data_IF_030629521285
#
_entry.id   IF_030629521285
#
_cell.length_a   1.000
_cell.length_b   1.000
_cell.length_c   1.000
_cell.angle_alpha   90.00
_cell.angle_beta   90.00
_cell.angle_gamma   90.00
#
_symmetry.space_group_name_H-M   'P 1'
#
loop_
_entity.id
_entity.type
_entity.pdbx_description
1 polymer ?
#
# COMPACT_ATOMS: atom_id res chain seq x y z
N UNK A 1 -27.41 -10.03 1.10
CA UNK A 1 -27.14 -9.17 2.31
C UNK A 1 -25.91 -9.07 2.76
N UNK A 2 -25.31 -7.67 3.11
CA UNK A 2 -24.25 -7.39 3.19
C UNK A 2 -22.95 -8.48 4.53
N UNK A 3 -22.01 -8.80 4.35
CA UNK A 3 -21.72 -9.30 5.44
C UNK A 3 -19.48 -9.28 5.40
N UNK A 4 -18.81 -9.69 6.75
CA UNK A 4 -17.75 -9.31 6.86
C UNK A 4 -17.30 -10.76 6.17
N UNK A 5 -16.27 -11.15 6.22
CA UNK A 5 -15.48 -12.56 6.08
C UNK A 5 -13.71 -12.42 5.55
N UNK A 6 -13.21 -12.99 5.78
CA UNK A 6 -11.34 -13.01 5.40
C UNK A 6 -11.58 -12.94 3.79
N UNK A 7 -10.57 -12.43 3.79
CA UNK A 7 -10.12 -12.12 2.17
C UNK A 7 -10.20 -13.52 1.52
N UNK A 8 -10.03 -13.42 0.07
CA UNK A 8 -9.66 -14.69 -1.02
C UNK A 8 -9.29 -13.99 -1.75
N UNK A 9 -8.09 -14.73 -2.27
CA UNK A 9 -7.05 -14.45 -3.54
C UNK A 9 -7.64 -13.75 -4.90
N UNK A 10 -8.97 -14.29 -4.68
CA UNK A 10 -9.72 -13.43 -6.25
C UNK A 10 -10.40 -12.37 -5.84
N UNK A 11 -10.59 -11.57 -4.60
CA UNK A 11 -10.43 -10.38 -4.47
C UNK A 11 -9.73 -9.24 -4.58
N UNK A 12 -8.38 -9.97 -4.59
CA UNK A 12 -7.31 -8.85 -5.06
C UNK A 12 -7.70 -7.45 -5.83
N UNK A 13 -7.89 -7.96 -7.17
CA UNK A 13 -8.68 -6.96 -8.25
C UNK A 13 -9.76 -5.91 -7.53
N UNK A 14 -10.54 -6.47 -6.77
CA UNK A 14 -11.67 -5.37 -5.82
C UNK A 14 -11.29 -4.84 -4.95
N UNK A 15 -9.96 -4.96 -3.83
CA UNK A 15 -8.92 -4.65 -3.10
C UNK A 15 -8.50 -3.37 -3.77
N UNK A 16 -7.91 -3.82 -4.92
CA UNK A 16 -6.85 -2.75 -5.61
C UNK A 16 -8.07 -1.76 -5.94
N UNK A 17 -9.21 -1.90 -6.37
CA UNK A 17 -10.01 -0.90 -6.92
C UNK A 17 -10.57 0.25 -6.01
N UNK A 18 -10.74 -0.88 -5.09
CA UNK A 18 -11.42 -0.04 -3.88
C UNK A 18 -10.38 0.61 -3.13
N UNK A 19 -8.93 0.44 -2.96
CA UNK A 19 -7.89 1.29 -2.70
C UNK A 19 -7.54 2.75 -3.48
N UNK A 20 -8.02 2.68 -5.00
CA UNK A 20 -7.87 3.89 -5.77
C UNK A 20 -9.11 4.73 -5.86
N UNK A 21 -10.28 3.87 -6.12
CA UNK A 21 -11.75 4.72 -6.00
C UNK A 21 -11.65 5.46 -4.60
N UNK A 22 -10.79 5.11 -3.37
CA UNK A 22 -11.21 5.82 -2.20
C UNK A 22 -9.93 6.91 -2.07
N UNK A 23 -9.27 6.94 -3.12
CA UNK A 23 -7.97 8.11 -2.98
C UNK A 23 -8.60 9.44 -2.50
N UNK A 24 -7.76 10.28 -1.50
CA UNK A 24 -8.19 11.68 -1.64
C UNK A 24 -8.00 12.39 -2.98
N UNK A 25 -8.83 13.50 -2.71
CA UNK A 25 -8.53 14.23 -4.07
C UNK A 25 -6.97 14.12 -4.80
N UNK A 26 -6.18 14.91 -4.15
CA UNK A 26 -4.49 14.85 -4.17
C UNK A 26 -3.90 13.71 -4.99
N UNK A 27 -4.63 13.01 -4.54
CA UNK A 27 -3.93 11.15 -5.09
C UNK A 27 -4.47 10.75 -6.40
N UNK A 28 -5.50 11.18 -6.42
CA UNK A 28 -6.83 10.40 -7.78
C UNK A 28 -6.67 11.45 -8.99
N UNK A 29 -6.37 12.25 -8.46
CA UNK A 29 -5.97 13.14 -9.94
C UNK A 29 -4.25 13.25 -10.39
N UNK A 30 -3.79 12.25 -9.91
CA UNK A 30 -2.65 11.12 -10.43
C UNK A 30 -2.73 10.50 -10.82
N UNK A 31 -2.21 10.40 -12.46
CA UNK A 31 -2.71 8.40 -12.68
C UNK A 31 -1.17 7.48 -12.32
N UNK A 32 -0.11 7.94 -11.65
CA UNK A 32 1.04 7.79 -11.30
C UNK A 32 0.62 7.03 -10.00
N UNK A 33 0.21 7.92 -9.59
CA UNK A 33 0.35 7.70 -7.67
C UNK A 33 -1.50 6.93 -7.78
N UNK A 34 -1.85 7.00 -8.54
CA UNK A 34 -3.29 5.80 -8.57
C UNK A 34 -3.10 4.75 -9.03
N UNK A 35 -2.12 4.28 -9.81
CA UNK A 35 -1.31 3.24 -10.46
C UNK A 35 -0.70 2.72 -9.34
N UNK A 36 0.23 3.65 -8.19
CA UNK A 36 0.70 2.79 -7.05
C UNK A 36 0.25 2.38 -6.04
N UNK A 37 -1.21 3.35 -5.90
CA UNK A 37 -1.62 3.07 -4.46
C UNK A 37 -1.48 2.14 -3.95
N UNK A 38 -2.23 0.47 -4.49
CA UNK A 38 -2.40 -0.28 -4.11
C UNK A 38 -1.24 -1.44 -3.52
N UNK A 39 0.03 -0.83 -4.54
CA UNK A 39 1.32 -1.55 -3.96
C UNK A 39 2.00 -0.94 -2.82
N UNK A 40 1.82 0.05 -2.21
CA UNK A 40 2.00 1.04 -0.84
C UNK A 40 0.71 0.50 0.35
N UNK A 41 -0.56 0.33 0.33
CA UNK A 41 -1.75 0.28 1.11
C UNK A 41 -2.58 -1.07 0.88
N UNK A 42 -2.23 -1.86 -0.09
CA UNK A 42 -3.26 -3.32 -0.28
C UNK A 42 -2.02 -4.42 -0.17
N UNK A 43 -1.74 -4.27 -1.36
CA UNK A 43 -0.84 -5.29 -1.68
C UNK A 43 0.05 -6.94 -0.90
N UNK A 44 0.60 -5.60 -0.36
CA UNK A 44 1.88 -5.86 0.65
C UNK A 44 1.00 -6.73 1.67
N UNK A 45 -0.29 -6.51 2.34
CA UNK A 45 -0.68 -7.09 3.10
C UNK A 45 -1.42 -8.28 3.44
N UNK A 46 -2.24 -8.24 1.64
CA UNK A 46 -2.66 -9.76 1.29
C UNK A 46 -1.57 -10.81 1.01
N UNK A 47 -0.26 -10.15 1.00
CA UNK A 47 0.47 -11.13 0.32
C UNK A 47 1.62 -11.46 1.85
N UNK A 48 1.53 -10.33 2.62
CA UNK A 48 2.27 -10.91 3.96
C UNK A 48 1.30 -11.62 5.32
N UNK A 49 0.26 -10.75 5.15
CA UNK A 49 -0.71 -11.00 6.44
C UNK A 49 -2.11 -11.28 5.91
N UNK A 50 -2.47 -12.26 5.38
CA UNK A 50 -3.62 -12.27 4.32
C UNK A 50 -4.70 -13.00 6.14
N UNK A 51 -4.18 -13.20 6.80
CA UNK A 51 -4.77 -13.87 8.34
C UNK A 51 -5.35 -12.71 8.95
N UNK A 52 -5.10 -11.31 8.33
CA UNK A 52 -5.69 -10.21 9.07
C UNK A 52 -6.31 -9.12 8.42
N UNK A 53 -6.69 -9.57 7.23
CA UNK A 53 -7.75 -9.07 6.17
C UNK A 53 -8.93 -9.39 5.77
N UNK A 54 -9.67 -8.54 5.78
CA UNK A 54 -11.43 -8.71 5.85
C UNK A 54 -11.75 -7.93 4.83
N UNK A 55 -12.84 -8.15 4.14
CA UNK A 55 -13.76 -7.74 3.50
C UNK A 55 -14.96 -7.56 3.75
N UNK A 56 -15.36 -6.84 2.92
CA UNK A 56 -17.32 -6.45 3.22
C UNK A 56 -17.87 -7.12 1.91
N UNK A 57 -18.12 -8.10 2.11
CA UNK A 57 -19.06 -8.57 0.95
C UNK A 57 -20.37 -7.96 0.40
N UNK A 58 -20.92 -7.92 -0.42
CA UNK A 58 -21.99 -7.27 -1.34
C UNK A 58 -23.10 -8.36 -0.78
N UNK A 59 -23.05 -9.35 -0.55
CA UNK A 59 -23.79 -10.90 -0.42
C UNK A 59 -23.92 -11.57 -1.83
N UNK A 60 -23.02 -10.79 -3.17
CA UNK A 60 -23.46 -11.63 -4.12
C UNK A 60 -21.95 -12.21 -4.40
N UNK A 61 -20.54 -12.19 -3.36
CA UNK A 61 -20.07 -12.73 -3.66
C UNK A 61 -18.69 -11.62 -3.92
N UNK A 62 -18.64 -10.43 -4.15
CA UNK A 62 -18.35 -8.59 -4.65
C UNK A 62 -17.44 -8.19 -3.24
N UNK A 63 -16.66 -8.14 -3.24
CA UNK A 63 -16.24 -7.14 -2.42
C UNK A 63 -16.19 -6.16 -2.49
N UNK A 64 -16.65 -5.32 -1.84
CA UNK A 64 -17.23 -3.93 -1.80
C UNK A 64 -16.25 -2.49 -0.78
N UNK A 65 -15.55 -3.57 0.19
CA UNK A 65 -14.85 -2.60 1.12
C UNK A 65 -14.20 -3.59 1.93
N UNK A 66 -13.07 -3.37 2.65
CA UNK A 66 -12.40 -3.98 3.32
C UNK A 66 -11.51 -3.31 4.73
N UNK A 67 -11.07 -4.31 5.73
CA UNK A 67 -10.04 -4.14 6.74
C UNK A 67 -8.88 -4.84 6.87
N UNK A 68 -7.74 -4.27 6.80
CA UNK A 68 -6.74 -5.48 6.23
C UNK A 68 -5.59 -4.58 7.30
N UNK A 69 -4.69 -5.16 7.36
CA UNK A 69 -3.39 -4.67 8.51
C UNK A 69 -1.96 -6.02 8.65
N UNK A 70 -1.80 -5.82 9.87
CA UNK A 70 -0.84 -6.50 10.43
C UNK A 70 -0.39 -6.82 11.62
N UNK A 71 -0.44 -7.66 12.88
CA UNK A 71 -0.37 -7.47 14.02
C UNK A 71 1.10 -6.90 14.65
N UNK A 72 2.12 -7.03 13.85
CA UNK A 72 3.75 -6.77 13.65
C UNK A 72 4.16 -6.33 13.14
N UNK A 73 4.40 -5.38 13.06
CA UNK A 73 5.48 -4.21 12.31
C UNK A 73 6.64 -4.75 11.71
N UNK A 74 7.53 -5.65 13.01
CA UNK A 74 8.71 -5.99 12.46
C UNK A 74 8.92 -6.92 12.34
N UNK A 75 7.89 -7.95 12.34
CA UNK A 75 7.78 -9.68 11.62
C UNK A 75 7.46 -8.88 10.17
N UNK A 76 6.14 -7.76 9.74
CA UNK A 76 6.15 -7.71 8.35
C UNK A 76 7.24 -7.34 7.45
N UNK A 77 7.82 -6.08 8.64
CA UNK A 77 9.43 -5.72 7.36
C UNK A 77 10.15 -7.06 7.63
N UNK A 78 10.43 -8.09 8.04
CA UNK A 78 11.36 -8.72 7.63
C UNK A 78 10.77 -9.77 7.05
N UNK A 79 9.53 -10.10 6.80
CA UNK A 79 8.90 -10.42 5.28
C UNK A 79 8.75 -9.65 4.32
N UNK A 80 9.29 -8.65 4.21
CA UNK A 80 9.23 -7.90 3.31
C UNK A 80 9.57 -8.03 1.84
N UNK A 81 10.80 -8.85 1.72
CA UNK A 81 11.77 -9.25 1.19
C UNK A 81 10.39 -10.34 -0.13
N UNK A 82 9.79 -11.02 0.36
CA UNK A 82 8.78 -11.68 -0.08
C UNK A 82 7.67 -10.97 -1.14
N UNK A 83 7.55 -10.38 -0.43
CA UNK A 83 6.47 -8.96 -1.07
C UNK A 83 7.36 -8.83 -2.54
N UNK A 84 8.60 -7.61 -2.30
CA UNK A 84 8.97 -7.60 -3.19
C UNK A 84 9.55 -8.54 -4.77
N UNK A 85 9.64 -9.63 -4.02
CA UNK A 85 9.90 -11.04 -4.97
C UNK A 85 9.12 -11.04 -5.98
N UNK A 86 7.98 -11.27 -4.92
CA UNK A 86 6.77 -12.03 -5.42
C UNK A 86 5.60 -11.02 -6.51
N UNK A 87 5.75 -10.00 -5.47
CA UNK A 87 4.71 -9.08 -6.06
C UNK A 87 5.32 -7.85 -6.89
N UNK A 88 6.16 -7.24 -6.44
CA UNK A 88 6.46 -5.71 -6.82
C UNK A 88 7.74 -6.26 -8.53
N UNK A 89 8.61 -7.72 -8.37
CA UNK A 89 9.24 -8.16 -9.38
C UNK A 89 8.72 -9.23 -10.59
N UNK A 90 6.93 -9.16 -10.16
CA UNK A 90 6.43 -9.56 -11.63
C UNK A 90 6.25 -8.56 -12.31
N UNK A 91 5.50 -9.32 -13.78
CA UNK A 91 5.80 -8.94 -14.77
C UNK A 91 4.66 -7.30 -14.71
N UNK A 92 3.60 -7.25 -14.15
CA UNK A 92 2.84 -6.50 -14.17
C UNK A 92 2.88 -5.51 -12.58
N UNK A 93 4.01 -5.91 -11.52
CA UNK A 93 4.35 -4.80 -10.62
C UNK A 93 5.55 -4.29 -10.93
N UNK A 94 6.71 -4.31 -12.27
CA UNK A 94 7.34 -3.86 -12.63
C UNK A 94 7.13 -2.70 -13.67
N UNK A 95 5.88 -2.88 -14.58
CA UNK A 95 4.77 -2.31 -15.28
C UNK A 95 4.37 -1.11 -14.59
N UNK A 96 3.79 -1.71 -13.24
CA UNK A 96 3.11 -0.57 -12.28
C UNK A 96 3.83 0.52 -11.09
N UNK A 97 5.30 -0.41 -10.57
CA UNK A 97 6.26 0.10 -10.28
C UNK A 97 7.29 0.17 -10.63
N UNK A 98 7.79 1.67 -10.62
CA UNK A 98 9.44 1.16 -11.87
C UNK A 98 10.12 0.88 -9.99
N UNK A 99 11.50 0.20 -11.02
CA UNK A 99 12.17 0.31 -9.49
C UNK A 99 12.95 1.08 -9.49
N UNK A 100 12.88 1.78 -7.99
CA UNK A 100 13.99 3.12 -7.63
C UNK A 100 15.53 2.92 -8.23
N UNK A 101 16.00 4.15 -8.19
CA UNK A 101 17.07 4.15 -9.07
C UNK A 101 18.46 3.56 -7.61
N UNK A 102 17.89 4.30 -6.28
CA UNK A 102 18.49 4.10 -4.96
C UNK A 102 17.25 4.07 -3.87
N UNK A 103 17.54 3.58 -2.57
CA UNK A 103 17.39 3.65 -1.43
C UNK A 103 18.05 4.48 -0.33
N UNK A 104 18.56 4.87 -0.46
CA UNK A 104 19.50 5.51 0.56
C UNK A 104 18.73 6.85 1.19
N UNK A 105 18.29 7.58 0.18
CA UNK A 105 17.21 8.79 0.42
C UNK A 105 16.26 8.94 -0.29
N UNK A 106 15.13 8.96 0.81
CA UNK A 106 13.98 9.59 0.28
C UNK A 106 13.76 10.63 -0.16
N UNK A 107 13.45 10.33 -1.95
CA UNK A 107 12.87 11.34 -2.66
C UNK A 107 11.67 12.66 -1.58
N UNK A 108 11.36 13.61 -1.96
CA UNK A 108 10.37 14.39 -1.23
C UNK A 108 8.46 13.93 -2.03
N UNK A 109 8.35 13.91 -0.87
CA UNK A 109 6.63 13.48 -1.36
C UNK A 109 6.22 14.09 -2.44
N UNK A 110 6.38 15.08 -2.52
CA UNK A 110 5.51 15.87 -3.78
C UNK A 110 6.69 17.13 -4.67
N UNK A 111 6.69 17.02 -5.83
CA UNK A 111 7.16 17.79 -6.88
C UNK A 111 6.48 18.88 -7.08
N UNK A 112 7.15 20.13 -7.81
CA UNK A 112 6.56 21.32 -8.17
C UNK A 112 6.66 21.04 -9.68
N UNK A 113 5.80 20.80 -10.60
CA UNK A 113 5.77 21.17 -12.20
C UNK A 113 6.15 22.19 -12.70
N UNK A 114 6.51 22.37 -14.09
CA UNK A 114 6.59 23.51 -14.79
C UNK A 114 5.78 24.92 -14.72
N UNK A 115 4.28 24.19 -14.03
CA UNK A 115 2.77 25.31 -14.19
C UNK A 115 3.03 25.69 -12.80
N UNK A 116 4.29 24.85 -11.64
CA UNK A 116 4.27 25.74 -10.46
C UNK A 116 3.06 24.82 -9.73
N UNK A 117 2.41 24.26 -10.25
CA UNK A 117 1.58 22.87 -9.56
C UNK A 117 1.97 21.98 -8.55
N UNK A 118 1.83 21.43 -7.58
CA UNK A 118 2.35 20.57 -6.69
C UNK A 118 1.60 19.52 -6.93
N UNK A 119 2.48 18.89 -7.23
CA UNK A 119 2.03 17.26 -7.71
C UNK A 119 2.80 15.90 -7.05
N UNK A 120 2.25 14.98 -6.36
CA UNK A 120 3.06 13.69 -6.21
C UNK A 120 4.08 12.98 -6.91
N UNK A 121 4.87 13.21 -6.10
CA UNK A 121 5.87 12.22 -6.66
C UNK A 121 6.10 10.90 -6.78
N UNK A 122 6.02 10.64 -8.16
CA UNK A 122 5.94 9.40 -8.26
C UNK A 122 7.45 7.98 -8.11
N UNK A 123 8.41 8.83 -7.85
CA UNK A 123 9.59 7.96 -7.67
C UNK A 123 9.54 8.01 -5.85
N UNK A 124 9.07 9.06 -5.47
CA UNK A 124 9.16 8.86 -3.74
C UNK A 124 8.32 7.44 -3.34
N UNK A 125 7.10 7.25 -3.92
CA UNK A 125 6.29 6.48 -3.61
C UNK A 125 6.27 4.92 -4.42
N UNK A 126 7.04 5.13 -5.29
CA UNK A 126 8.17 3.81 -5.67
C UNK A 126 9.02 3.28 -4.66
N UNK A 127 9.81 3.88 -4.17
CA UNK A 127 10.77 4.21 -2.76
C UNK A 127 10.06 3.83 -1.69
N UNK A 128 8.93 3.95 -1.10
CA UNK A 128 8.36 4.15 -0.18
C UNK A 128 7.88 2.29 -0.47
N UNK A 129 7.01 1.64 -1.94
CA UNK A 129 6.75 0.72 -1.99
C UNK A 129 7.36 -0.52 -2.11
N UNK A 130 9.27 -0.27 -2.18
CA UNK A 130 10.33 -1.15 -1.97
C UNK A 130 10.82 -1.17 -0.84
N UNK A 131 10.19 0.01 0.40
CA UNK A 131 11.27 0.01 1.34
C UNK A 131 9.94 -0.19 2.92
N UNK A 132 10.31 -1.63 3.56
CA UNK A 132 9.23 -1.41 4.70
C UNK A 132 9.76 -0.39 5.69
N UNK A 133 10.81 0.49 5.63
CA UNK A 133 11.65 0.96 6.55
C UNK A 133 10.86 2.33 6.13
N UNK A 134 10.40 3.05 5.01
CA UNK A 134 9.40 4.06 5.34
C UNK A 134 8.40 4.07 5.14
N UNK A 135 7.91 2.47 4.58
CA UNK A 135 6.57 2.57 4.28
C UNK A 135 5.75 2.09 5.88
N UNK A 136 6.14 1.42 6.71
CA UNK A 136 6.03 1.08 8.16
C UNK A 136 6.97 1.73 9.38
N UNK A 137 7.92 1.60 9.27
CA UNK A 137 8.99 1.53 10.55
C UNK A 137 9.37 3.51 11.11
N UNK A 138 9.77 3.73 9.61
CA UNK A 138 10.24 5.34 9.80
C UNK A 138 8.80 6.25 9.10
N UNK A 139 9.12 7.71 9.14
CA UNK A 139 8.12 8.39 8.36
C UNK A 139 7.55 9.76 9.06
N UNK A 140 6.42 10.25 9.51
CA UNK A 140 6.07 11.00 10.21
C UNK A 140 6.45 10.75 11.91
N UNK A 141 6.39 12.21 12.37
CA UNK A 141 7.21 12.32 13.63
C UNK A 141 5.90 11.26 14.34
N UNK A 142 6.80 10.85 15.61
CA UNK A 142 5.84 10.03 16.40
C UNK A 142 5.63 8.33 16.21
N UNK A 143 5.69 8.48 14.71
CA UNK A 143 5.71 7.06 14.34
C UNK A 143 6.99 5.79 14.81
N UNK A 144 7.90 6.04 14.99
CA UNK A 144 8.95 5.39 15.47
C UNK A 144 8.32 4.59 16.94
N UNK A 145 7.59 5.49 17.66
CA UNK A 145 7.25 5.24 19.37
C UNK A 145 6.10 4.89 19.18
N UNK A 146 5.58 4.70 18.06
CA UNK A 146 4.19 4.23 18.16
C UNK A 146 4.32 3.09 17.47
N UNK A 147 5.16 2.42 17.02
CA UNK A 147 5.18 0.88 16.42
C UNK A 147 6.06 0.58 17.56
N UNK A 148 7.54 1.09 18.16
CA UNK A 148 8.32 0.37 19.46
C UNK A 148 6.75 0.52 20.66
N UNK A 149 5.39 0.85 20.69
CA UNK A 149 4.57 0.68 21.57
C UNK A 149 3.24 -0.62 21.07
N UNK A 150 3.10 0.13 19.93
CA UNK A 150 1.56 -1.02 19.56
C UNK A 150 1.71 -2.03 18.69
N UNK A 151 2.92 -1.57 17.89
CA UNK A 151 3.46 -2.86 16.79
C UNK A 151 2.52 -3.28 15.22
N UNK A 152 1.20 -2.62 15.56
CA UNK A 152 -0.14 -3.37 14.89
C UNK A 152 -0.30 -2.21 14.18
N UNK A 153 -0.65 -2.28 12.47
CA UNK A 153 -1.02 -1.51 11.48
C UNK A 153 -2.39 -1.89 11.13
N UNK A 154 -3.92 -1.22 10.80
CA UNK A 154 -4.75 -1.48 9.50
C UNK A 154 -5.03 -0.26 9.34
N UNK A 155 -5.90 -0.66 8.57
CA UNK A 155 -6.19 0.29 7.29
C UNK A 155 -7.56 -0.29 6.65
N UNK A 156 -8.68 0.42 7.03
CA UNK A 156 -9.79 -0.04 6.33
C UNK A 156 -10.49 1.52 5.25
N UNK A 157 -11.02 0.93 4.15
CA UNK A 157 -11.31 1.51 2.99
C UNK A 157 -13.17 0.84 2.62
#
# INVERSE_FOLDING_TARGET
MAFIRPILPTDTTAAMHICRATLPPTLSSSPSATTLAPYLWTLQYLHLSPQTCFVLDDGSGLAVGYVIGCPDVFAFAAAYPSYISSVLRSPRGLEDVPVPEQLDTLEPWSTVDEQGEKKVNARCMAQIAYSPRWLLLEGTEGKRELVGRYRATMQGR
#
